data_IF_545245178997
#
_entry.id   IF_545245178997
#
_cell.length_a   1.000
_cell.length_b   1.000
_cell.length_c   1.000
_cell.angle_alpha   90.00
_cell.angle_beta   90.00
_cell.angle_gamma   90.00
#
_symmetry.space_group_name_H-M   'P 1'
#
loop_
_entity.id
_entity.type
_entity.pdbx_description
1 polymer ?
#
# COMPACT_ATOMS: atom_id res chain seq x y z
N UNK A 1 34.92 -0.90 12.66
CA UNK A 1 33.08 -1.69 12.37
C UNK A 1 32.62 -0.49 11.19
N UNK A 2 32.22 -1.14 9.57
CA UNK A 2 31.70 -0.02 9.20
C UNK A 2 30.39 0.16 9.87
N UNK A 3 30.11 1.23 9.56
CA UNK A 3 28.87 1.58 9.62
C UNK A 3 27.93 1.92 8.44
N UNK A 4 27.06 0.93 7.98
CA UNK A 4 26.16 1.47 6.46
C UNK A 4 25.28 2.14 6.98
N UNK A 5 24.61 3.31 6.12
CA UNK A 5 24.19 4.53 6.11
C UNK A 5 22.72 3.86 6.30
N UNK A 6 22.06 4.82 7.26
CA UNK A 6 20.76 4.42 7.54
C UNK A 6 19.89 4.34 6.48
N UNK A 7 19.85 5.23 5.48
CA UNK A 7 19.92 5.14 4.12
C UNK A 7 19.63 3.96 3.47
N UNK A 8 20.58 3.44 3.12
CA UNK A 8 20.76 2.12 2.53
C UNK A 8 20.15 0.83 3.04
N UNK A 9 20.17 0.97 4.46
CA UNK A 9 19.91 -0.47 4.98
C UNK A 9 17.94 -0.56 4.89
N UNK A 10 17.40 1.04 4.95
CA UNK A 10 16.39 1.58 4.90
C UNK A 10 15.52 0.97 3.68
N UNK A 11 16.59 1.04 2.42
CA UNK A 11 16.02 1.02 0.92
C UNK A 11 16.31 -0.64 1.17
N UNK A 12 16.89 -1.22 1.61
CA UNK A 12 17.16 -2.80 1.61
C UNK A 12 15.74 -2.98 2.08
N UNK A 13 15.73 -2.60 2.76
CA UNK A 13 14.35 -2.96 4.35
C UNK A 13 13.38 -3.04 3.26
N UNK A 14 13.23 -2.15 2.73
CA UNK A 14 11.85 -1.67 2.24
C UNK A 14 11.84 -2.44 0.93
N UNK A 15 12.36 -2.92 0.31
CA UNK A 15 12.78 -3.82 -1.12
C UNK A 15 12.79 -4.79 -0.71
N UNK A 16 12.71 -5.83 0.57
CA UNK A 16 12.88 -7.17 0.59
C UNK A 16 12.10 -7.47 1.65
N UNK A 17 11.36 -6.17 2.92
CA UNK A 17 10.37 -6.65 3.71
C UNK A 17 8.82 -6.03 3.18
N UNK A 18 8.13 -6.95 3.31
CA UNK A 18 7.01 -6.18 3.23
C UNK A 18 6.28 -5.86 4.42
N UNK A 19 6.41 -5.49 5.84
CA UNK A 19 5.76 -5.16 6.51
C UNK A 19 6.13 -3.65 6.62
N UNK A 20 7.34 -3.53 5.60
CA UNK A 20 8.04 -2.00 5.80
C UNK A 20 7.13 -1.38 4.25
N UNK A 21 6.97 -2.06 3.54
CA UNK A 21 5.68 -1.37 2.32
C UNK A 21 4.67 -1.19 2.75
N UNK A 22 4.26 -2.48 3.68
CA UNK A 22 2.78 -2.25 4.65
C UNK A 22 2.78 -0.73 5.32
N UNK A 23 3.94 -0.65 5.95
CA UNK A 23 3.76 1.05 6.51
C UNK A 23 3.34 2.19 5.38
N UNK A 24 4.25 2.20 4.25
CA UNK A 24 3.96 3.11 3.08
C UNK A 24 2.67 3.30 2.88
N UNK A 25 2.59 1.75 2.38
CA UNK A 25 1.21 1.46 1.58
C UNK A 25 -0.19 2.27 2.71
N UNK A 26 -0.20 2.14 3.94
CA UNK A 26 -1.23 2.96 4.67
C UNK A 26 -0.97 4.23 4.54
N UNK A 27 0.26 4.76 4.77
CA UNK A 27 0.37 6.24 5.03
C UNK A 27 -0.08 7.00 3.83
N UNK A 28 0.29 6.23 2.40
CA UNK A 28 -0.21 6.40 0.84
C UNK A 28 -1.78 6.30 0.76
N UNK A 29 -2.54 6.03 1.56
CA UNK A 29 -4.01 5.39 1.45
C UNK A 29 -4.32 6.47 2.16
N UNK A 30 -3.72 6.96 2.76
CA UNK A 30 -4.65 8.18 3.92
C UNK A 30 -4.02 9.58 3.23
N UNK A 31 -2.99 9.37 2.54
CA UNK A 31 -2.76 10.60 1.95
C UNK A 31 -3.77 11.19 0.45
N UNK A 32 -3.40 10.21 -0.57
CA UNK A 32 -3.79 9.81 -1.58
C UNK A 32 -5.70 9.63 -1.41
N UNK A 33 -6.23 8.82 -0.67
CA UNK A 33 -7.56 8.64 -0.72
C UNK A 33 -8.06 8.94 0.84
N UNK A 34 -7.95 10.32 1.23
CA UNK A 34 -8.31 10.28 2.77
C UNK A 34 -10.25 10.03 2.56
N UNK A 35 -10.92 10.08 1.94
CA UNK A 35 -12.13 10.05 2.03
C UNK A 35 -12.49 8.38 2.22
N UNK A 36 -11.48 7.53 1.31
CA UNK A 36 -11.89 6.06 1.27
C UNK A 36 -11.21 5.47 2.49
N UNK A 37 -9.90 6.36 3.13
CA UNK A 37 -9.61 5.58 4.67
C UNK A 37 -10.19 6.01 6.13
N UNK A 38 -11.30 6.51 5.35
CA UNK A 38 -12.41 7.26 6.89
C UNK A 38 -12.80 5.70 7.13
N UNK A 39 -13.32 5.09 6.37
CA UNK A 39 -13.68 3.53 5.75
C UNK A 39 -13.28 2.39 5.84
N UNK A 40 -11.73 2.63 5.54
CA UNK A 40 -11.34 1.05 4.87
C UNK A 40 -9.37 1.58 5.91
N UNK A 41 -9.17 0.48 5.62
CA UNK A 41 -7.87 0.39 5.95
C UNK A 41 -7.12 -0.42 5.71
N UNK A 42 -5.99 -0.50 5.20
CA UNK A 42 -4.43 -0.93 4.56
C UNK A 42 -4.19 -2.28 5.86
N UNK A 43 -4.31 -3.68 5.62
CA UNK A 43 -4.08 -4.01 6.77
C UNK A 43 -2.81 -5.24 6.66
N UNK A 44 -2.66 -5.34 5.07
CA UNK A 44 -1.56 -6.57 5.06
C UNK A 44 -1.01 -5.89 3.41
N UNK A 45 -0.32 -6.40 3.18
CA UNK A 45 0.71 -6.53 1.60
C UNK A 45 1.55 -7.94 1.86
N UNK A 46 1.45 -8.86 0.60
CA UNK A 46 1.94 -9.70 0.58
C UNK A 46 2.17 -10.38 -0.49
N UNK A 47 2.85 -10.83 -1.49
CA UNK A 47 2.90 -11.10 -2.38
C UNK A 47 2.48 -10.02 -3.85
N UNK A 48 2.73 -8.93 -3.71
CA UNK A 48 1.95 -7.48 -4.06
C UNK A 48 1.09 -7.24 -4.88
N UNK A 49 0.23 -7.73 -3.24
CA UNK A 49 -1.20 -7.59 -3.15
C UNK A 49 -1.23 -6.81 -2.10
N UNK A 50 -2.11 -5.81 -2.25
CA UNK A 50 -2.58 -4.92 -1.41
C UNK A 50 -3.76 -5.45 -0.47
N UNK A 51 -3.99 -5.62 0.76
CA UNK A 51 -4.96 -6.12 1.25
C UNK A 51 -5.60 -5.03 2.40
N UNK A 52 -6.69 -4.94 2.25
CA UNK A 52 -7.43 -4.06 2.55
C UNK A 52 -8.86 -4.32 3.34
N UNK A 53 -9.20 -3.84 4.67
CA UNK A 53 -10.60 -4.17 5.77
C UNK A 53 -11.18 -3.14 5.05
N UNK A 54 -12.70 -3.37 4.78
CA UNK A 54 -13.39 -2.55 4.53
C UNK A 54 -15.12 -3.02 4.85
N UNK A 55 -15.91 -2.47 5.76
CA UNK A 55 -17.43 -2.92 5.79
C UNK A 55 -18.71 -2.47 4.70
N UNK A 56 -18.20 -1.61 4.04
CA UNK A 56 -18.51 -0.64 3.65
C UNK A 56 -19.01 -1.50 1.74
N UNK A 57 -19.89 -2.09 1.07
CA UNK A 57 -20.41 -2.62 0.30
C UNK A 57 -20.28 -1.93 -0.89
N UNK A 58 -20.47 -0.64 -0.65
CA UNK A 58 -20.60 0.76 -2.01
C UNK A 58 -18.87 0.45 -2.05
N UNK A 59 -18.04 1.30 -1.30
CA UNK A 59 -16.59 0.56 -1.09
C UNK A 59 -15.82 -0.23 -1.89
N UNK A 60 -16.61 -1.42 -1.74
CA UNK A 60 -15.81 -2.61 -2.49
C UNK A 60 -16.17 -2.66 -4.12
N UNK A 61 -17.39 -2.07 -4.01
CA UNK A 61 -17.47 -2.15 -5.37
C UNK A 61 -16.96 -0.91 -6.19
N UNK A 62 -16.08 0.31 -5.59
CA UNK A 62 -15.71 1.66 -6.22
C UNK A 62 -14.38 1.10 -5.95
N UNK A 63 -13.85 0.20 -5.26
CA UNK A 63 -12.13 -0.35 -5.39
C UNK A 63 -11.97 -1.25 -6.55
N UNK A 64 -13.15 -2.45 -6.99
CA UNK A 64 -13.28 -3.77 -7.43
C UNK A 64 -13.20 -2.65 -9.07
N UNK A 65 -13.85 -1.41 -9.28
CA UNK A 65 -14.10 -1.23 -10.41
C UNK A 65 -12.78 -0.10 -10.72
N UNK A 66 -12.61 0.52 -9.85
CA UNK A 66 -11.21 1.50 -10.29
C UNK A 66 -9.76 0.74 -9.73
N UNK A 67 -9.92 -0.42 -9.74
CA UNK A 67 -8.53 -1.42 -9.12
C UNK A 67 -7.24 -0.44 -10.02
N UNK A 68 -7.04 -0.77 -10.75
CA UNK A 68 -6.11 -0.78 -11.92
C UNK A 68 -5.80 1.03 -11.72
N UNK A 69 -6.91 1.89 -11.50
CA UNK A 69 -6.51 3.53 -11.76
C UNK A 69 -5.83 3.63 -9.98
N UNK A 70 -6.45 3.07 -9.01
CA UNK A 70 -5.83 3.04 -7.83
C UNK A 70 -4.70 2.37 -7.34
N UNK A 71 -4.08 1.69 -8.03
CA UNK A 71 -2.84 1.05 -8.03
C UNK A 71 -2.01 2.36 -8.80
N UNK A 72 -1.85 2.59 -10.02
CA UNK A 72 -1.30 3.34 -10.52
C UNK A 72 -1.02 4.73 -10.05
N UNK A 73 -2.20 5.45 -9.02
CA UNK A 73 -1.87 7.00 -8.44
C UNK A 73 -1.24 6.12 -7.33
N UNK A 74 -1.11 4.68 -6.46
CA UNK A 74 -0.05 4.73 -5.71
C UNK A 74 0.99 4.27 -6.17
N UNK A 75 1.67 3.84 -6.96
CA UNK A 75 2.32 3.75 -7.18
C UNK A 75 3.38 4.50 -7.76
N UNK A 76 2.63 5.96 -8.67
CA UNK A 76 3.00 6.91 -8.97
C UNK A 76 3.89 8.24 -8.00
N UNK A 77 3.09 7.93 -6.77
CA UNK A 77 3.11 8.04 -5.41
C UNK A 77 4.35 7.85 -4.29
N UNK A 78 4.72 6.89 -4.52
CA UNK A 78 5.71 6.32 -4.56
C UNK A 78 6.71 6.92 -4.45
N UNK A 79 7.69 7.31 -3.01
CA UNK A 79 9.11 7.76 -3.80
C UNK A 79 10.13 6.64 -3.23
N UNK A 80 10.14 4.95 -2.67
CA UNK A 80 10.82 4.02 -3.00
C UNK A 80 9.89 3.42 -3.84
N UNK A 81 10.32 2.90 -5.26
CA UNK A 81 8.73 2.70 -6.52
C UNK A 81 9.44 0.69 -5.58
N UNK A 82 8.21 -0.25 -5.50
CA UNK A 82 7.52 -1.29 -5.81
C UNK A 82 6.90 -1.42 -6.59
N UNK A 83 6.41 -3.10 -6.59
CA UNK A 83 5.55 -3.38 -7.35
C UNK A 83 3.71 -4.02 -6.91
N UNK A 84 2.94 -3.10 -7.15
CA UNK A 84 1.60 -3.43 -6.51
C UNK A 84 1.11 -4.20 -8.30
N UNK A 85 0.41 -5.80 -7.71
CA UNK A 85 -0.16 -6.34 -8.79
C UNK A 85 -1.82 -5.83 -8.50
N UNK A 86 -1.76 -6.02 -7.25
CA UNK A 86 -3.76 -6.49 -7.18
C UNK A 86 -4.09 -5.87 -6.01
N UNK A 87 -5.20 -5.59 -5.45
CA UNK A 87 -5.77 -5.06 -4.46
C UNK A 87 -6.98 -5.91 -3.91
N UNK A 88 -6.91 -6.65 -2.71
CA UNK A 88 -8.13 -7.79 -2.26
C UNK A 88 -8.59 -6.97 -1.43
N UNK A 89 -10.04 -6.90 -1.08
CA UNK A 89 -10.99 -6.48 -0.11
C UNK A 89 -11.11 -7.69 1.41
N UNK A 90 -10.83 -7.72 2.73
CA UNK A 90 -11.14 -8.46 3.18
C UNK A 90 -12.03 -7.92 4.53
N UNK A 91 -13.49 -8.82 4.49
CA UNK A 91 -14.39 -8.29 5.30
C UNK A 91 -14.73 -8.63 6.95
#
# INVERSE_FOLDING_TARGET
MKIMSISDIAISAIESEDKIKLMILREKWKELFSELAEISTVIDFNEKVIYIKSYDSVLKHYIFANKQKLINEIMEGLEIKFEIEDIKIKS
#
